data_IF_676816528994
#
_entry.id   IF_676816528994
#
_cell.length_a   1.000
_cell.length_b   1.000
_cell.length_c   1.000
_cell.angle_alpha   90.00
_cell.angle_beta   90.00
_cell.angle_gamma   90.00
#
_symmetry.space_group_name_H-M   'P 1'
#
loop_
_entity.id
_entity.type
_entity.pdbx_description
1 polymer ?
#
# COMPACT_ATOMS: atom_id res chain seq x y z
N UNK A 1 1.69 23.33 -1.35
CA UNK A 1 0.83 22.09 -1.26
C UNK A 1 1.33 20.77 -1.22
N UNK A 2 2.71 20.20 -1.30
CA UNK A 2 2.82 18.75 -1.35
C UNK A 2 3.70 19.14 0.16
N UNK A 3 4.18 20.04 0.65
CA UNK A 3 4.67 20.62 2.41
C UNK A 3 3.71 20.42 3.32
N UNK A 4 2.37 20.89 3.07
CA UNK A 4 1.26 21.25 3.75
C UNK A 4 0.49 19.68 3.76
N UNK A 5 0.47 19.00 2.73
CA UNK A 5 0.16 17.46 2.59
C UNK A 5 0.89 16.73 3.71
N UNK A 6 2.43 16.48 3.56
CA UNK A 6 3.59 15.79 4.59
C UNK A 6 3.30 16.16 6.07
N UNK A 7 3.07 17.81 6.11
CA UNK A 7 3.12 17.91 7.46
C UNK A 7 1.76 17.14 8.00
N UNK A 8 0.87 17.10 7.47
CA UNK A 8 -0.55 16.29 7.80
C UNK A 8 -0.70 15.53 8.15
N UNK A 9 -0.08 14.73 7.25
CA UNK A 9 0.36 12.89 7.09
C UNK A 9 1.77 12.46 8.14
N UNK A 10 2.27 13.65 8.79
CA UNK A 10 3.40 13.34 9.91
C UNK A 10 2.11 13.31 11.02
N UNK A 11 1.47 14.28 11.26
CA UNK A 11 0.03 13.96 12.18
C UNK A 11 -0.82 13.21 12.13
N UNK A 12 -0.90 12.17 11.38
CA UNK A 12 -1.58 10.71 11.33
C UNK A 12 -2.63 11.24 10.53
N UNK A 13 -2.77 12.15 9.46
CA UNK A 13 -4.12 12.71 8.64
C UNK A 13 -3.98 11.22 7.59
N UNK A 14 -4.64 10.69 7.64
CA UNK A 14 -5.11 9.54 6.94
C UNK A 14 -5.77 10.55 5.49
N UNK A 15 -6.68 11.44 5.30
CA UNK A 15 -6.55 11.50 3.93
C UNK A 15 -5.22 12.46 2.89
N UNK A 16 -4.71 13.11 3.77
CA UNK A 16 -3.49 13.74 3.47
C UNK A 16 -2.47 12.41 2.89
N UNK A 17 -2.47 11.51 3.73
CA UNK A 17 -1.79 10.16 3.18
C UNK A 17 -2.18 9.26 1.94
N UNK A 18 -3.74 9.15 2.33
CA UNK A 18 -3.80 8.59 0.74
C UNK A 18 -3.76 10.05 -0.78
N UNK A 19 -3.75 11.01 -0.16
CA UNK A 19 -3.69 12.20 -1.56
C UNK A 19 -1.93 12.09 -2.00
N UNK A 20 -1.18 11.72 -1.15
CA UNK A 20 0.32 11.57 -1.40
C UNK A 20 0.53 10.32 -1.98
N UNK A 21 -0.36 9.25 -1.73
CA UNK A 21 -0.03 8.01 -2.40
C UNK A 21 -0.60 7.95 -3.59
N UNK A 22 -1.90 8.69 -4.23
CA UNK A 22 -2.27 9.45 -5.80
C UNK A 22 -1.13 9.50 -6.07
N UNK A 23 -0.61 10.76 -5.85
CA UNK A 23 0.65 11.75 -6.20
C UNK A 23 1.59 10.67 -6.79
N UNK A 24 2.04 10.04 -5.48
CA UNK A 24 3.22 9.34 -6.20
C UNK A 24 2.93 8.24 -7.25
N UNK A 25 1.84 7.84 -7.25
CA UNK A 25 1.29 6.93 -8.14
C UNK A 25 1.05 7.31 -10.19
N UNK A 26 0.94 8.39 -9.86
CA UNK A 26 0.64 9.61 -11.11
C UNK A 26 1.63 10.80 -11.60
N UNK A 27 2.67 10.39 -10.60
CA UNK A 27 3.26 11.78 -11.19
C UNK A 27 4.89 11.56 -10.73
N UNK A 28 5.82 10.56 -11.56
CA UNK A 28 6.78 10.41 -11.20
C UNK A 28 8.26 11.66 -11.02
N UNK A 29 7.63 12.85 -11.19
CA UNK A 29 8.25 14.01 -10.38
C UNK A 29 7.84 14.73 -9.18
N UNK A 30 6.74 14.43 -9.06
CA UNK A 30 6.12 14.60 -7.96
C UNK A 30 6.54 13.58 -6.78
N UNK A 31 6.52 12.13 -7.09
CA UNK A 31 6.93 11.43 -6.55
C UNK A 31 8.24 11.36 -6.40
N UNK A 32 9.23 11.61 -6.87
CA UNK A 32 10.55 11.92 -6.67
C UNK A 32 10.75 13.44 -5.18
N UNK A 33 9.86 14.06 -5.47
CA UNK A 33 10.08 15.71 -4.67
C UNK A 33 9.68 15.03 -3.17
N UNK A 34 8.14 14.50 -3.59
CA UNK A 34 7.77 13.52 -1.94
C UNK A 34 8.93 12.63 -1.20
N UNK A 35 9.30 12.00 -1.96
CA UNK A 35 10.19 10.83 -1.28
C UNK A 35 11.57 11.29 -0.84
N UNK A 36 11.57 12.27 -1.45
CA UNK A 36 13.18 12.85 -1.05
C UNK A 36 13.06 13.57 -0.01
N UNK A 37 11.76 14.28 0.67
CA UNK A 37 10.89 15.27 1.36
C UNK A 37 11.00 14.03 2.98
N UNK A 38 10.63 13.53 2.72
CA UNK A 38 9.62 12.49 3.12
C UNK A 38 11.05 11.28 4.00
N UNK A 39 11.97 10.86 3.46
CA UNK A 39 13.11 10.45 3.41
C UNK A 39 13.08 9.88 5.02
N UNK A 40 13.54 11.19 5.58
CA UNK A 40 14.35 11.34 7.16
C UNK A 40 13.51 10.63 7.88
N UNK A 41 12.17 10.52 7.81
CA UNK A 41 10.98 9.78 8.51
C UNK A 41 10.89 8.36 8.00
N UNK A 42 11.80 7.54 7.59
CA UNK A 42 11.45 6.42 7.23
C UNK A 42 12.78 5.08 7.39
N UNK A 43 12.46 4.25 7.24
CA UNK A 43 13.27 2.86 7.74
C UNK A 43 12.88 2.26 9.22
N UNK A 44 11.71 2.71 9.63
CA UNK A 44 11.12 2.13 10.75
C UNK A 44 10.22 0.82 10.97
N UNK A 45 9.46 1.07 9.64
CA UNK A 45 8.53 -0.13 9.15
C UNK A 45 8.76 -1.37 9.07
N UNK A 46 8.39 -2.49 9.91
CA UNK A 46 8.66 -3.49 8.93
C UNK A 46 7.73 -4.02 7.91
N UNK A 47 8.43 -4.25 6.76
CA UNK A 47 7.86 -4.89 5.44
C UNK A 47 8.03 -6.41 5.57
N UNK A 48 6.36 -6.58 4.43
CA UNK A 48 6.15 -8.22 4.39
C UNK A 48 5.61 -8.44 2.69
N UNK A 49 6.11 -8.86 2.49
CA UNK A 49 5.74 -9.61 1.08
C UNK A 49 4.69 -10.84 0.94
N UNK A 50 3.17 -10.25 0.32
CA UNK A 50 2.35 -11.57 0.27
C UNK A 50 2.28 -11.89 -1.33
N UNK A 51 2.89 -13.19 -1.86
CA UNK A 51 2.68 -13.47 -3.11
C UNK A 51 2.46 -15.05 -2.92
N UNK A 52 2.00 -15.44 -4.43
CA UNK A 52 1.12 -16.45 -4.65
C UNK A 52 -0.05 -16.59 -5.57
N UNK A 53 -0.13 -17.60 -6.02
CA UNK A 53 -1.13 -17.77 -7.25
C UNK A 53 -2.62 -17.44 -6.82
N UNK A 54 -3.41 -17.17 -8.13
CA UNK A 54 -4.89 -16.66 -7.49
C UNK A 54 -6.04 -17.96 -6.68
N UNK A 55 -5.91 -17.52 -5.90
CA UNK A 55 -7.13 -18.28 -4.71
C UNK A 55 -6.46 -19.42 -3.77
N UNK A 56 -4.95 -19.09 -3.86
CA UNK A 56 -3.86 -19.76 -2.64
C UNK A 56 -4.33 -19.38 -1.32
N UNK A 57 -5.26 -18.28 -1.06
CA UNK A 57 -5.62 -17.63 0.30
C UNK A 57 -4.85 -16.29 0.51
N UNK A 58 -4.01 -15.79 0.21
CA UNK A 58 -3.32 -14.46 0.32
C UNK A 58 -4.25 -13.65 0.98
N UNK A 59 -5.12 -13.24 1.01
CA UNK A 59 -5.86 -12.38 1.00
C UNK A 59 -6.95 -12.52 2.98
N UNK A 60 -7.11 -14.11 2.73
CA UNK A 60 -7.40 -14.78 4.19
C UNK A 60 -6.33 -14.75 4.95
N UNK A 61 -4.62 -14.86 4.66
CA UNK A 61 -3.95 -15.24 5.32
C UNK A 61 -3.55 -13.38 5.83
N UNK A 62 -3.24 -12.47 4.85
CA UNK A 62 -3.82 -10.60 5.25
C UNK A 62 -4.51 -10.38 6.36
N UNK A 63 -5.72 -10.91 5.90
CA UNK A 63 -6.84 -10.85 6.82
C UNK A 63 -6.78 -11.04 8.44
N UNK A 64 -5.73 -12.27 8.46
CA UNK A 64 -5.57 -12.95 9.60
C UNK A 64 -4.36 -12.36 10.32
N UNK A 65 -3.41 -11.59 9.36
CA UNK A 65 -2.14 -11.53 10.02
C UNK A 65 -2.45 -9.90 10.29
N UNK A 66 -3.49 -8.80 9.90
CA UNK A 66 -3.90 -7.74 10.04
C UNK A 66 -4.42 -7.49 11.44
N UNK A 67 -5.14 -8.94 11.65
CA UNK A 67 -6.19 -8.59 12.70
C UNK A 67 -4.80 -9.20 13.74
N UNK A 68 -4.00 -10.17 14.02
CA UNK A 68 -2.89 -10.37 14.65
C UNK A 68 -2.50 -8.96 15.26
N UNK A 69 -1.65 -8.11 14.14
CA UNK A 69 -0.80 -7.10 14.40
C UNK A 69 -1.61 -5.55 15.07
N UNK A 70 -3.00 -5.90 14.83
CA UNK A 70 -4.21 -4.82 15.50
C UNK A 70 -4.27 -5.36 17.11
N UNK A 71 -4.26 -6.75 17.30
CA UNK A 71 -4.05 -7.28 18.85
C UNK A 71 -3.53 -7.07 19.64
N UNK A 72 -1.83 -6.64 18.81
CA UNK A 72 -1.23 -5.96 19.24
C UNK A 72 -0.48 -4.49 19.44
N UNK A 73 -1.76 -4.08 18.86
CA UNK A 73 -2.17 -2.45 18.99
C UNK A 73 -1.19 -1.43 17.60
N UNK A 74 -0.67 -2.57 17.49
CA UNK A 74 0.43 -1.66 15.92
C UNK A 74 -0.32 -1.23 15.15
N UNK A 75 0.14 0.05 14.12
CA UNK A 75 -0.27 0.84 13.31
C UNK A 75 -0.11 -0.13 12.05
N UNK A 76 -1.02 -0.64 11.08
CA UNK A 76 -0.86 -1.17 10.16
C UNK A 76 -0.87 -0.71 8.59
N UNK A 77 -0.42 -0.88 7.58
CA UNK A 77 -0.19 -0.52 6.43
C UNK A 77 -0.35 -1.58 5.45
N UNK A 78 -1.71 -1.69 4.52
CA UNK A 78 -1.25 -2.50 3.78
C UNK A 78 -2.13 -1.59 2.50
N UNK A 79 -0.76 -2.67 1.26
CA UNK A 79 -0.58 -2.12 0.27
C UNK A 79 -1.64 -3.47 -1.22
N UNK A 80 -2.31 -3.46 -1.22
CA UNK A 80 -3.02 -4.27 -2.03
C UNK A 80 -2.92 -4.27 -3.83
N UNK A 81 -1.87 -4.88 -4.51
CA UNK A 81 -1.97 -4.67 -5.85
C UNK A 81 -3.00 -5.66 -6.58
N UNK A 82 -4.11 -5.02 -7.47
CA UNK A 82 -4.71 -5.53 -8.03
C UNK A 82 -4.19 -5.65 -9.96
N UNK A 83 -5.19 -6.24 -10.39
CA UNK A 83 -4.56 -5.89 -12.35
C UNK A 83 -5.48 -4.49 -12.47
N UNK A 84 -5.10 -4.09 -13.53
CA UNK A 84 -5.53 -2.75 -13.97
C UNK A 84 -6.91 -2.52 -14.51
N UNK A 85 -8.00 -1.86 -14.06
CA UNK A 85 -8.63 -1.86 -14.94
C UNK A 85 -8.80 -1.50 -16.30
N UNK A 86 -9.67 -2.21 -17.31
CA UNK A 86 -9.57 -1.64 -18.25
C UNK A 86 -10.46 -0.55 -18.82
N UNK A 87 -11.56 -0.18 -17.82
CA UNK A 87 -11.92 0.95 -18.23
C UNK A 87 -11.76 1.78 -17.43
N UNK A 88 -11.17 2.28 -15.89
CA UNK A 88 -11.05 3.09 -15.21
C UNK A 88 -9.35 3.70 -15.02
N UNK A 89 -8.54 2.57 -15.67
CA UNK A 89 -7.13 2.72 -15.27
C UNK A 89 -6.65 2.50 -13.83
N UNK A 90 -7.57 1.84 -13.27
CA UNK A 90 -7.72 2.08 -11.19
C UNK A 90 -7.44 0.58 -11.30
N UNK A 91 -7.68 0.07 -9.70
CA UNK A 91 -7.46 -0.65 -9.22
C UNK A 91 -8.76 -1.71 -9.59
N UNK A 92 -8.80 -2.66 -9.61
CA UNK A 92 -10.38 -3.42 -9.88
C UNK A 92 -10.71 -3.53 -8.37
N UNK A 93 -10.02 -3.40 -7.27
CA UNK A 93 -10.78 -3.25 -5.95
C UNK A 93 -11.02 -4.62 -5.39
N UNK A 94 -10.68 -5.67 -6.25
CA UNK A 94 -11.17 -7.02 -5.53
C UNK A 94 -11.04 -7.61 -4.51
N UNK A 95 -9.54 -6.97 -3.99
CA UNK A 95 -9.08 -7.30 -2.47
C UNK A 95 -9.51 -6.71 -1.82
N UNK A 96 -10.00 -5.68 -1.92
CA UNK A 96 -10.49 -4.46 -1.02
C UNK A 96 -11.77 -4.96 -0.58
N UNK A 97 -12.73 -5.74 -0.67
CA UNK A 97 -13.92 -6.23 -0.54
C UNK A 97 -13.38 -7.50 0.46
N UNK A 98 -12.00 -8.03 0.65
CA UNK A 98 -12.02 -9.38 1.34
C UNK A 98 -11.69 -8.94 2.64
N UNK A 99 -10.96 -7.04 2.72
CA UNK A 99 -10.38 -6.77 3.76
C UNK A 99 -11.45 -5.80 4.46
N UNK A 100 -13.04 -5.82 4.01
CA UNK A 100 -14.08 -4.41 4.74
C UNK A 100 -13.88 -4.46 6.16
N UNK A 101 -14.15 -5.57 6.74
CA UNK A 101 -13.94 -5.59 8.50
C UNK A 101 -13.20 -4.37 8.81
N UNK A 102 -11.67 -5.02 8.25
CA UNK A 102 -10.39 -3.52 8.81
C UNK A 102 -10.88 -1.98 8.07
N UNK A 103 -11.43 -2.00 7.21
CA UNK A 103 -11.78 -0.91 6.67
C UNK A 103 -12.09 0.35 7.46
N UNK A 104 -12.38 0.13 8.44
CA UNK A 104 -13.11 0.76 9.88
C UNK A 104 -12.25 1.28 10.99
N UNK A 105 -11.10 0.13 10.93
CA UNK A 105 -9.97 0.15 12.27
C UNK A 105 -9.22 1.95 11.98
N UNK A 106 -9.11 2.66 13.07
CA UNK A 106 -8.34 3.68 12.76
C UNK A 106 -6.50 3.19 12.75
N UNK A 107 -6.37 2.01 13.11
CA UNK A 107 -4.77 1.77 13.28
C UNK A 107 -5.19 0.80 12.28
N UNK A 108 -5.54 1.00 11.23
CA UNK A 108 -5.09 0.59 9.81
C UNK A 108 -5.39 1.36 8.72
N UNK A 109 -4.51 1.34 7.37
CA UNK A 109 -4.71 1.85 6.17
C UNK A 109 -4.47 1.13 4.89
N UNK A 110 -5.79 0.92 3.93
CA UNK A 110 -5.66 0.17 3.13
C UNK A 110 -5.31 1.02 1.78
N UNK A 111 -4.64 0.32 1.00
CA UNK A 111 -4.45 1.04 -0.22
C UNK A 111 -4.93 -0.03 -1.39
N UNK A 112 -5.49 0.42 -2.39
CA UNK A 112 -5.24 -0.51 -3.52
C UNK A 112 -4.66 0.13 -4.41
N UNK A 113 -3.74 -0.49 -5.63
CA UNK A 113 -3.01 0.08 -6.38
C UNK A 113 -3.20 -0.86 -7.52
N UNK A 114 -3.00 -0.22 -8.35
CA UNK A 114 -3.20 -1.12 -9.91
C UNK A 114 -1.74 -1.31 -10.40
N UNK A 115 -1.48 -2.82 -11.10
CA UNK A 115 -0.10 -3.19 -11.52
C UNK A 115 0.06 -1.70 -12.88
N UNK A 116 -0.58 -1.30 -13.54
CA UNK A 116 -0.38 -0.28 -14.72
C UNK A 116 0.56 -1.11 -16.21
N UNK A 117 0.18 -2.08 -16.04
CA UNK A 117 0.77 -2.53 -17.06
C UNK A 117 2.51 -3.39 -16.90
N UNK A 118 3.16 -2.88 -15.78
CA UNK A 118 3.87 -3.19 -14.74
C UNK A 118 3.96 -5.06 -15.25
N UNK A 119 4.71 -6.11 -15.58
CA UNK A 119 5.14 -7.13 -16.34
C UNK A 119 5.20 -8.00 -15.08
N UNK A 120 5.80 -7.38 -13.57
CA UNK A 120 6.19 -8.21 -12.58
C UNK A 120 4.62 -8.13 -11.83
N UNK A 121 4.60 -8.46 -10.76
CA UNK A 121 3.41 -8.64 -9.67
C UNK A 121 2.87 -7.58 -8.81
N UNK A 122 3.79 -6.63 -9.40
CA UNK A 122 4.19 -5.04 -8.35
C UNK A 122 3.89 -3.78 -9.33
N UNK A 123 3.35 -2.93 -8.71
CA UNK A 123 3.16 -1.42 -8.98
C UNK A 123 4.74 -1.02 -9.09
N UNK A 124 5.19 -0.32 -10.03
CA UNK A 124 6.35 0.72 -10.28
C UNK A 124 5.97 2.13 -8.95
N UNK A 125 5.17 2.22 -8.28
CA UNK A 125 5.38 3.16 -7.50
C UNK A 125 5.19 2.46 -6.03
N UNK A 126 4.88 0.99 -5.89
CA UNK A 126 4.79 0.26 -4.63
C UNK A 126 6.13 0.89 -3.67
N UNK A 127 6.79 0.47 -3.76
CA UNK A 127 8.30 1.26 -3.04
C UNK A 127 8.15 2.79 -2.84
N UNK A 128 7.21 3.23 -3.30
CA UNK A 128 7.32 5.37 -3.05
C UNK A 128 5.96 4.82 -1.93
N UNK A 129 5.03 4.53 -2.53
CA UNK A 129 3.85 4.29 -1.43
C UNK A 129 4.12 3.70 -0.18
N UNK A 130 5.14 2.47 0.25
CA UNK A 130 5.81 1.86 1.32
C UNK A 130 6.30 2.98 2.22
N UNK A 131 7.35 4.04 1.27
CA UNK A 131 7.89 5.01 2.13
C UNK A 131 6.86 5.68 2.88
N UNK A 132 5.78 6.28 2.08
CA UNK A 132 4.80 7.30 2.67
C UNK A 132 4.19 6.69 3.21
N UNK A 133 3.71 5.31 3.99
CA UNK A 133 2.43 4.75 4.68
C UNK A 133 3.83 4.31 5.97
N UNK A 134 5.19 4.12 5.37
CA UNK A 134 6.33 4.24 6.41
C UNK A 134 6.70 5.60 7.73
N UNK A 135 6.85 6.98 6.57
CA UNK A 135 6.54 8.16 7.16
C UNK A 135 5.58 8.84 8.04
N UNK A 136 4.56 7.72 7.47
CA UNK A 136 3.27 8.09 8.19
C UNK A 136 2.75 7.29 9.85
N UNK A 137 3.79 6.70 10.11
CA UNK A 137 4.12 6.02 11.08
C UNK A 137 3.49 4.03 11.04
N UNK A 138 3.28 3.86 9.91
CA UNK A 138 2.77 2.73 10.44
C UNK A 138 3.92 1.43 10.79
N UNK A 139 3.47 0.70 11.64
CA UNK A 139 4.95 0.01 12.64
C UNK A 139 4.95 -1.24 11.26
N UNK A 140 3.71 -1.59 10.77
CA UNK A 140 4.13 -2.82 9.81
C UNK A 140 3.27 -2.48 8.47
N UNK A 141 3.46 -2.84 7.37
CA UNK A 141 3.49 -2.80 5.91
C UNK A 141 3.08 -4.05 5.25
N UNK A 142 2.07 -4.46 5.24
CA UNK A 142 1.90 -5.75 4.03
C UNK A 142 1.73 -5.49 2.53
N UNK A 143 2.29 -5.96 1.60
CA UNK A 143 2.48 -5.80 0.24
C UNK A 143 2.35 -6.98 -0.25
N UNK A 144 0.72 -7.22 -0.75
CA UNK A 144 -0.11 -7.78 -1.48
C UNK A 144 -0.12 -7.92 -2.60
N UNK A 145 0.98 -9.13 -3.34
CA UNK A 145 0.32 -9.25 -4.99
C UNK A 145 -0.49 -9.21 -5.89
N UNK A 146 -0.70 -9.15 -6.99
CA UNK A 146 -1.88 -9.57 -7.85
C UNK A 146 -1.46 -11.03 -7.92
N UNK A 147 -2.43 -11.74 -7.71
CA UNK A 147 -2.36 -13.71 -7.81
C UNK A 147 -1.88 -13.82 -9.34
N UNK A 148 -0.31 -13.80 -8.77
CA UNK A 148 0.98 -14.12 -10.10
C UNK A 148 0.75 -15.68 -10.55
N UNK A 149 0.81 -16.32 -11.36
CA UNK A 149 1.43 -17.44 -11.72
C UNK A 149 2.97 -17.89 -12.00
N UNK A 150 3.71 -19.07 -11.81
CA UNK A 150 5.22 -19.09 -11.76
C UNK A 150 5.62 -17.99 -11.98
N UNK A 151 5.36 -17.00 -13.18
CA UNK A 151 6.13 -16.63 -14.23
C UNK A 151 6.59 -15.55 -14.01
N UNK A 152 6.62 -14.70 -13.08
CA UNK A 152 6.59 -13.31 -12.25
C UNK A 152 7.29 -13.50 -11.25
N UNK A 153 8.59 -12.49 -11.00
CA UNK A 153 9.71 -12.98 -10.53
C UNK A 153 10.11 -11.50 -9.67
N UNK A 154 8.92 -10.65 -9.21
CA UNK A 154 9.19 -9.27 -8.33
C UNK A 154 8.20 -9.41 -7.22
N UNK A 155 9.56 -9.25 -6.12
CA UNK A 155 8.98 -9.32 -4.37
C UNK A 155 9.86 -8.29 -4.32
#
# INVERSE_FOLDING_TARGET
>A
MIDELIERMLRGDKKATARLITLVENDEEKAREIVKKIYRYTGNAYIVGITGPPGSGKSTLLDKLIKQARDESLIVGVIAIDPTSPFTGGALLGDRIRMQRHSTDPGVFIRSMATRGSLGGLAKATNDAIKVLDAYGCDVIFVETVGVGQVEIDI
#
